data_IF_151752597823
#
_entry.id   IF_151752597823
#
_cell.length_a   1.000
_cell.length_b   1.000
_cell.length_c   1.000
_cell.angle_alpha   90.00
_cell.angle_beta   90.00
_cell.angle_gamma   90.00
#
_symmetry.space_group_name_H-M   'P 1'
#
loop_
_entity.id
_entity.type
_entity.pdbx_description
1 polymer ?
#
# COMPACT_ATOMS: atom_id res chain seq x y z
N UNK A 1 6.76 2.73 -5.56
CA UNK A 1 8.30 2.77 -5.16
C UNK A 1 8.28 1.02 -4.96
N UNK A 2 9.71 0.52 -4.92
CA UNK A 2 10.07 -0.96 -4.25
C UNK A 2 10.34 -0.55 -2.92
N UNK A 3 9.68 -1.04 -1.66
CA UNK A 3 10.34 -1.12 -0.48
C UNK A 3 11.05 -2.47 0.21
N UNK A 4 12.18 -2.10 0.14
CA UNK A 4 12.87 -3.34 0.58
C UNK A 4 12.47 -4.24 1.81
N UNK A 5 11.87 -2.93 2.76
CA UNK A 5 11.59 -3.77 4.35
C UNK A 5 10.15 -4.43 4.32
N UNK A 6 9.56 -4.49 3.42
CA UNK A 6 8.17 -5.21 3.32
C UNK A 6 8.28 -6.13 1.96
N UNK A 7 9.73 -6.11 1.41
CA UNK A 7 9.87 -7.22 0.05
C UNK A 7 8.93 -6.70 -0.99
N UNK A 8 8.28 -5.63 -1.50
CA UNK A 8 7.36 -5.72 -2.57
C UNK A 8 6.93 -3.65 -2.71
N UNK A 9 6.43 -3.75 -3.87
CA UNK A 9 6.07 -2.57 -4.27
C UNK A 9 5.09 -2.08 -3.34
N UNK A 10 4.89 -0.78 -2.82
CA UNK A 10 3.76 0.19 -2.37
C UNK A 10 3.81 1.60 -2.64
N UNK A 11 2.64 2.11 -2.42
CA UNK A 11 2.47 3.39 -2.88
C UNK A 11 1.24 3.71 -1.66
N UNK A 12 1.33 5.06 -1.30
CA UNK A 12 0.30 5.89 -0.56
C UNK A 12 -0.86 6.82 -1.51
N UNK A 13 -2.11 6.47 -1.35
CA UNK A 13 -3.41 6.93 -2.05
C UNK A 13 -3.99 7.71 -1.34
N UNK A 14 -4.87 8.53 -2.01
CA UNK A 14 -6.26 9.02 -0.96
C UNK A 14 -7.20 8.36 -1.66
N UNK A 15 -8.25 7.36 -0.84
CA UNK A 15 -8.84 6.76 -1.98
C UNK A 15 -10.28 7.11 -1.25
N UNK A 16 -11.05 7.33 -2.27
CA UNK A 16 -12.83 7.54 -1.57
C UNK A 16 -13.68 6.51 -0.66
N UNK A 17 -14.02 5.94 0.41
CA UNK A 17 -13.47 4.97 1.34
C UNK A 17 -12.82 3.99 1.47
N UNK A 18 -11.87 4.29 1.53
CA UNK A 18 -10.54 3.84 1.48
C UNK A 18 -10.57 2.59 2.80
N UNK A 19 -10.85 3.24 3.68
CA UNK A 19 -10.05 2.46 5.19
C UNK A 19 -11.52 0.90 4.94
N UNK A 20 -12.94 1.52 4.82
CA UNK A 20 -13.88 0.33 4.30
C UNK A 20 -13.87 -0.38 3.22
N UNK A 21 -12.66 -0.43 3.04
CA UNK A 21 -12.08 -0.91 1.09
C UNK A 21 -10.81 -1.71 1.23
N UNK A 22 -10.41 -1.92 2.62
CA UNK A 22 -9.71 -2.97 2.67
C UNK A 22 -9.48 -4.27 2.23
N UNK A 23 -8.14 -4.47 1.38
CA UNK A 23 -8.68 -5.76 0.53
C UNK A 23 -8.94 -6.03 -1.04
N UNK A 24 -9.57 -4.53 -1.20
CA UNK A 24 -10.04 -4.37 -2.62
C UNK A 24 -9.28 -4.10 -3.44
N UNK A 25 -9.21 -5.07 -4.57
CA UNK A 25 -8.29 -4.47 -5.75
C UNK A 25 -9.14 -3.10 -6.79
N UNK A 26 -8.03 -2.15 -7.02
CA UNK A 26 -8.44 -0.81 -7.95
C UNK A 26 -7.16 -1.07 -8.78
N UNK A 27 -7.41 0.11 -9.53
CA UNK A 27 -6.37 0.26 -10.36
C UNK A 27 -5.17 1.42 -10.42
N UNK A 28 -3.78 1.24 -9.98
CA UNK A 28 -3.22 2.22 -10.23
C UNK A 28 -2.45 2.87 -11.72
N UNK A 29 -2.56 4.23 -12.10
CA UNK A 29 -2.07 4.46 -12.88
C UNK A 29 -0.89 4.68 -13.18
N UNK A 30 0.09 4.01 -14.01
CA UNK A 30 1.30 4.38 -14.06
C UNK A 30 1.80 5.51 -15.24
N UNK A 31 3.16 6.14 -14.89
CA UNK A 31 3.58 7.37 -16.18
C UNK A 31 3.53 7.28 -17.11
N UNK A 32 3.53 5.59 -17.74
CA UNK A 32 3.49 5.18 -19.24
C UNK A 32 2.04 4.79 -19.85
N UNK A 33 1.03 5.07 -18.69
CA UNK A 33 -0.25 4.96 -19.24
C UNK A 33 -0.57 3.51 -19.07
N UNK A 34 0.39 2.70 -18.17
CA UNK A 34 -0.18 1.43 -18.03
C UNK A 34 -1.43 1.36 -16.88
N UNK A 35 -2.11 0.36 -16.40
CA UNK A 35 -2.99 0.35 -15.31
C UNK A 35 -2.77 -0.96 -14.56
N UNK A 36 -2.15 -0.85 -13.34
CA UNK A 36 -1.79 -2.13 -13.06
C UNK A 36 -3.16 -2.52 -11.85
N UNK A 37 -3.21 -3.66 -11.40
CA UNK A 37 -3.99 -3.88 -9.83
C UNK A 37 -3.55 -3.84 -9.02
N UNK A 38 -3.84 -3.51 -8.11
CA UNK A 38 -3.31 -3.08 -6.96
C UNK A 38 -4.54 -3.40 -5.32
N UNK A 39 -4.04 -4.62 -4.57
CA UNK A 39 -4.85 -4.33 -3.45
C UNK A 39 -4.59 -2.98 -2.30
N UNK A 40 -5.74 -2.63 -1.97
CA UNK A 40 -5.99 -1.70 -0.96
C UNK A 40 -5.44 -2.28 0.71
N UNK A 41 -4.55 -1.47 1.20
CA UNK A 41 -4.10 -2.06 2.53
C UNK A 41 -4.62 -1.21 3.54
N UNK A 42 -4.05 -1.37 4.82
CA UNK A 42 -3.78 -0.46 5.51
C UNK A 42 -3.01 0.65 5.45
N UNK A 43 -2.71 1.56 6.18
CA UNK A 43 -1.92 2.78 6.20
C UNK A 43 -0.54 2.68 6.56
N UNK A 44 -0.31 1.85 7.62
CA UNK A 44 0.34 1.06 8.51
C UNK A 44 0.68 -0.14 7.77
N UNK A 45 1.60 -0.24 7.08
CA UNK A 45 2.14 -1.52 5.89
C UNK A 45 3.22 -1.94 6.54
N UNK A 46 4.11 -1.45 7.79
CA UNK A 46 5.51 -1.67 8.26
C UNK A 46 5.48 -1.68 9.63
N UNK A 47 5.54 -2.53 10.28
CA UNK A 47 6.19 -2.65 11.61
C UNK A 47 4.81 -2.22 12.57
N UNK A 48 3.42 -2.66 12.48
CA UNK A 48 2.23 -2.37 12.54
C UNK A 48 2.18 -2.70 14.51
N UNK A 49 2.74 -3.39 14.71
CA UNK A 49 2.73 -3.75 16.36
C UNK A 49 4.12 -2.90 16.64
N UNK A 50 4.55 -2.07 16.28
CA UNK A 50 6.21 -1.30 16.73
C UNK A 50 7.30 -1.82 17.39
N UNK A 51 7.24 -3.40 17.06
CA UNK A 51 8.30 -3.87 18.10
C UNK A 51 9.65 -3.60 18.03
N UNK A 52 9.95 -2.92 16.21
CA UNK A 52 11.28 -2.21 16.09
C UNK A 52 11.63 -1.14 17.06
N UNK A 53 10.67 -0.44 17.73
CA UNK A 53 10.67 0.73 18.62
C UNK A 53 11.13 0.71 19.71
N UNK A 54 11.35 -0.70 20.47
CA UNK A 54 11.73 -0.95 21.43
C UNK A 54 12.97 -1.37 21.53
N UNK A 55 14.03 -1.39 21.05
CA UNK A 55 15.27 -1.52 20.93
C UNK A 55 16.31 -0.38 20.80
#
# INVERSE_FOLDING_TARGET
>A
YHSACVGRSIALALVKGGAARQGATIYAQLMDGTAVPVAISGSVFYDPDHFKSKS
#
